data_IF_325344039878
#
_entry.id   IF_325344039878
#
_cell.length_a   1.000
_cell.length_b   1.000
_cell.length_c   1.000
_cell.angle_alpha   90.00
_cell.angle_beta   90.00
_cell.angle_gamma   90.00
#
_symmetry.space_group_name_H-M   'P 1'
#
loop_
_entity.id
_entity.type
_entity.pdbx_description
1 polymer ?
#
# COMPACT_ATOMS: atom_id res chain seq x y z
N UNK A 1 10.68 1.21 25.91
CA UNK A 1 9.37 2.48 25.80
C UNK A 1 9.60 2.62 24.48
N UNK A 2 8.04 1.91 23.63
CA UNK A 2 8.34 2.72 22.25
C UNK A 2 7.66 4.47 22.72
N UNK A 3 8.62 4.78 21.52
CA UNK A 3 7.73 6.18 21.34
C UNK A 3 6.71 6.70 20.27
N UNK A 4 6.18 7.84 20.49
CA UNK A 4 5.45 8.27 19.69
C UNK A 4 5.25 8.34 18.17
N UNK A 5 6.76 8.33 18.11
CA UNK A 5 7.25 8.48 16.57
C UNK A 5 7.85 6.45 15.91
N UNK A 6 7.15 5.47 16.87
CA UNK A 6 7.20 4.03 16.57
C UNK A 6 5.66 3.69 15.33
N UNK A 7 5.75 4.38 13.87
CA UNK A 7 4.86 4.26 13.26
C UNK A 7 4.92 2.99 12.61
N UNK A 8 4.02 1.48 12.69
CA UNK A 8 4.33 1.01 11.77
C UNK A 8 4.44 0.95 10.03
N UNK A 9 5.41 0.86 9.51
CA UNK A 9 5.30 1.04 8.14
C UNK A 9 4.74 0.07 7.15
N UNK A 10 3.48 0.21 5.97
CA UNK A 10 3.29 -0.58 5.50
C UNK A 10 2.94 -0.31 4.20
N UNK A 11 3.79 -1.25 3.29
CA UNK A 11 3.99 -1.15 1.49
C UNK A 11 3.23 -1.15 0.91
N UNK A 12 2.43 -1.01 0.10
CA UNK A 12 1.35 -1.72 -0.79
C UNK A 12 1.44 -1.22 -2.25
N UNK A 13 2.18 -2.74 -3.19
CA UNK A 13 2.43 -2.82 -4.38
C UNK A 13 1.15 -3.23 -5.20
N UNK A 14 0.65 -2.96 -6.02
CA UNK A 14 -0.30 -3.08 -6.44
C UNK A 14 -0.80 -2.58 -8.32
N UNK A 15 -1.62 -2.97 -8.51
CA UNK A 15 -2.18 -2.57 -9.80
C UNK A 15 -3.48 -2.01 -10.21
N UNK A 16 -4.48 -1.02 -10.27
CA UNK A 16 -5.10 -0.23 -9.92
C UNK A 16 -6.60 -0.94 -10.58
N UNK A 17 -6.34 -1.80 -11.68
CA UNK A 17 -6.97 -2.71 -12.26
C UNK A 17 -7.21 -4.29 -11.84
N UNK A 18 -6.57 -4.95 -10.57
CA UNK A 18 -6.32 -5.96 -10.12
C UNK A 18 -7.84 -6.27 -9.01
N UNK A 19 -8.72 -7.43 -9.12
CA UNK A 19 -9.84 -7.34 -8.37
C UNK A 19 -9.28 -7.70 -7.01
N UNK A 20 -8.20 -8.18 -6.75
CA UNK A 20 -7.92 -8.85 -5.45
C UNK A 20 -6.86 -7.47 -4.52
N UNK A 21 -6.35 -6.76 -5.48
CA UNK A 21 -5.93 -5.66 -4.68
C UNK A 21 -6.96 -4.45 -4.49
N UNK A 22 -8.16 -4.48 -5.26
CA UNK A 22 -8.70 -3.68 -5.09
C UNK A 22 -10.01 -3.77 -3.72
N UNK A 23 -10.15 -5.32 -3.79
CA UNK A 23 -10.92 -5.89 -2.74
C UNK A 23 -10.27 -5.81 -1.21
N UNK A 24 -8.50 -5.94 -1.44
CA UNK A 24 -7.61 -5.91 -0.18
C UNK A 24 -8.04 -4.46 0.33
N UNK A 25 -7.71 -3.22 -0.77
CA UNK A 25 -7.81 -1.70 -0.12
C UNK A 25 -9.03 -1.54 0.43
N UNK A 26 -10.55 -1.80 0.12
CA UNK A 26 -11.86 -1.49 0.44
C UNK A 26 -11.73 -2.46 1.73
N UNK A 27 -11.42 -3.86 1.83
CA UNK A 27 -12.31 -4.37 2.76
C UNK A 27 -11.01 -4.56 3.75
N UNK A 28 -9.91 -4.80 3.87
CA UNK A 28 -8.53 -4.56 4.51
C UNK A 28 -7.96 -3.45 5.09
N UNK A 29 -7.30 -2.77 4.30
CA UNK A 29 -6.53 -1.51 3.92
C UNK A 29 -7.31 0.03 4.54
N UNK A 30 -8.51 0.02 3.94
CA UNK A 30 -9.15 1.25 4.59
C UNK A 30 -9.66 0.78 5.83
N UNK A 31 -10.71 0.13 5.93
CA UNK A 31 -11.24 -0.09 7.48
C UNK A 31 -10.11 -0.08 8.26
N UNK A 32 -8.90 -0.89 8.66
CA UNK A 32 -7.97 -0.86 9.26
C UNK A 32 -7.70 0.99 9.14
N UNK A 33 -7.15 1.50 8.09
CA UNK A 33 -6.41 2.54 8.46
C UNK A 33 -7.75 3.85 9.25
N UNK A 34 -8.86 3.59 8.61
CA UNK A 34 -9.75 4.38 9.60
C UNK A 34 -9.71 4.25 11.06
N UNK A 35 -9.31 2.86 11.65
CA UNK A 35 -9.64 2.58 12.98
C UNK A 35 -7.85 3.09 13.76
N UNK A 36 -6.90 2.70 12.85
CA UNK A 36 -6.02 3.03 13.36
C UNK A 36 -5.22 3.50 12.58
N UNK A 37 -5.24 4.44 11.81
CA UNK A 37 -4.23 5.04 10.63
C UNK A 37 -3.32 6.14 12.08
N UNK A 38 -3.62 6.64 13.09
CA UNK A 38 -2.69 7.80 13.09
C UNK A 38 -1.04 6.19 13.66
N UNK A 39 -0.99 5.42 13.92
CA UNK A 39 -0.17 4.26 14.08
C UNK A 39 0.90 3.88 13.41
N UNK A 40 0.06 4.51 11.59
CA UNK A 40 0.42 4.02 10.67
C UNK A 40 1.49 4.48 9.98
N UNK A 41 2.20 4.08 9.19
CA UNK A 41 3.13 5.26 7.76
C UNK A 41 2.83 4.23 6.25
N UNK A 42 1.96 4.77 5.44
CA UNK A 42 1.54 4.19 4.00
C UNK A 42 1.92 4.51 3.54
N UNK A 43 2.90 3.51 2.10
CA UNK A 43 3.19 3.51 0.74
C UNK A 43 2.46 2.96 -0.02
N UNK A 44 1.69 3.81 -0.86
CA UNK A 44 0.97 2.85 -1.86
C UNK A 44 1.94 3.07 -3.17
N UNK A 45 2.31 2.20 -4.28
CA UNK A 45 3.24 1.65 -5.07
C UNK A 45 2.41 1.65 -6.13
N UNK A 46 1.60 2.10 -7.32
CA UNK A 46 0.91 1.59 -8.36
C UNK A 46 2.01 1.22 -9.31
N UNK A 47 2.42 -0.48 -9.40
CA UNK A 47 2.75 -0.71 -9.84
C UNK A 47 2.82 -2.56 -10.55
N UNK A 48 2.64 -3.00 -9.38
CA UNK A 48 2.56 -4.22 -9.38
C UNK A 48 3.04 -5.69 -10.25
N UNK A 49 2.10 -6.21 -11.30
CA UNK A 49 3.21 -6.85 -12.22
C UNK A 49 3.09 -6.17 -13.75
N UNK A 50 3.38 -5.05 -13.76
CA UNK A 50 3.39 -4.29 -14.92
C UNK A 50 4.83 -4.24 -15.16
N UNK A 51 5.08 -4.23 -16.59
CA UNK A 51 6.84 -4.62 -16.85
C UNK A 51 7.18 -3.73 -18.17
N UNK A 52 8.15 -2.83 -17.49
CA UNK A 52 8.52 -1.97 -18.55
C UNK A 52 9.75 -2.69 -19.42
N UNK A 53 9.85 -1.88 -20.85
CA UNK A 53 11.09 -2.51 -21.32
C UNK A 53 11.56 -1.39 -21.57
N UNK A 54 13.15 -1.18 -21.57
CA UNK A 54 13.98 0.04 -21.36
C UNK A 54 13.88 -0.02 -23.01
N UNK A 55 13.76 1.16 -23.75
CA UNK A 55 14.08 1.24 -25.01
C UNK A 55 15.49 1.61 -25.58
N UNK A 56 16.33 0.89 -25.41
CA UNK A 56 17.41 1.14 -26.00
C UNK A 56 17.53 1.25 -27.45
N UNK A 57 18.32 2.70 -27.77
CA UNK A 57 19.02 3.05 -29.09
C UNK A 57 20.17 2.65 -29.49
#
# INVERSE_FOLDING_TARGET
IVTLNDKVTVGLFYETYCPDCREFVKNQLWPTYVSIGEIMNIDLVPYGFATVSSLTN
#
